data_IF_386196235388
#
_entry.id   IF_386196235388
#
_cell.length_a   1.000
_cell.length_b   1.000
_cell.length_c   1.000
_cell.angle_alpha   90.00
_cell.angle_beta   90.00
_cell.angle_gamma   90.00
#
_symmetry.space_group_name_H-M   'P 1'
#
loop_
_entity.id
_entity.type
_entity.pdbx_description
1 polymer ?
#
# COMPACT_ATOMS: atom_id res chain seq x y z
N UNK A 1 -23.78 -6.27 -19.80
CA UNK A 1 -22.68 -7.36 -20.21
C UNK A 1 -22.14 -7.98 -19.48
N UNK A 2 -21.44 -8.86 -18.39
CA UNK A 2 -20.64 -9.09 -17.51
C UNK A 2 -19.24 -8.85 -18.37
N UNK A 3 -18.29 -8.26 -17.52
CA UNK A 3 -16.98 -8.39 -17.95
C UNK A 3 -16.35 -9.12 -17.34
N UNK A 4 -14.72 -9.92 -18.01
CA UNK A 4 -14.12 -10.15 -17.02
C UNK A 4 -12.45 -9.73 -16.91
N UNK A 5 -11.98 -9.19 -16.27
CA UNK A 5 -10.43 -8.84 -16.09
C UNK A 5 -10.01 -10.03 -16.26
N UNK A 6 -9.02 -10.55 -17.32
CA UNK A 6 -8.21 -11.44 -17.95
C UNK A 6 -6.65 -11.41 -17.07
N UNK A 7 -5.96 -12.57 -16.83
CA UNK A 7 -4.85 -12.86 -16.50
C UNK A 7 -4.05 -12.74 -17.41
N UNK A 8 -2.99 -11.58 -17.26
CA UNK A 8 -1.80 -11.75 -18.28
C UNK A 8 -0.46 -12.71 -18.03
N UNK A 9 -0.49 -13.69 -19.12
CA UNK A 9 0.23 -14.41 -19.07
C UNK A 9 0.90 -15.20 -20.44
N UNK A 10 2.15 -15.50 -20.39
CA UNK A 10 2.50 -16.01 -22.01
C UNK A 10 2.20 -15.07 -22.83
N UNK A 11 2.65 -13.97 -23.33
CA UNK A 11 2.55 -12.70 -23.60
C UNK A 11 1.11 -12.31 -23.84
N UNK A 12 0.30 -12.85 -23.65
CA UNK A 12 -1.42 -12.72 -24.04
C UNK A 12 -2.37 -12.63 -22.96
N UNK A 13 -3.43 -11.55 -22.90
CA UNK A 13 -4.61 -11.44 -21.81
C UNK A 13 -5.31 -13.19 -21.83
N UNK A 14 -5.53 -13.68 -20.82
CA UNK A 14 -5.79 -14.95 -21.16
C UNK A 14 -7.34 -15.09 -19.83
N UNK A 15 -8.22 -15.30 -20.31
CA UNK A 15 -9.56 -15.72 -19.24
C UNK A 15 -9.33 -17.07 -18.45
N UNK A 16 -10.07 -17.05 -17.39
CA UNK A 16 -10.04 -18.21 -16.86
C UNK A 16 -11.17 -19.22 -16.30
N UNK A 17 -11.75 -19.88 -16.23
CA UNK A 17 -12.93 -20.40 -15.39
C UNK A 17 -12.97 -20.17 -14.03
N UNK A 18 -11.81 -20.35 -13.65
CA UNK A 18 -11.45 -19.83 -11.78
C UNK A 18 -12.25 -18.10 -11.87
N UNK A 19 -13.07 -17.85 -11.17
CA UNK A 19 -13.06 -16.27 -10.98
C UNK A 19 -13.75 -15.61 -9.86
N UNK A 20 -13.44 -14.41 -9.56
CA UNK A 20 -13.88 -13.89 -8.07
C UNK A 20 -14.52 -12.20 -8.55
N UNK A 21 -15.42 -12.05 -7.97
CA UNK A 21 -16.40 -10.87 -8.33
C UNK A 21 -15.10 -10.00 -8.29
N UNK A 22 -15.23 -8.31 -9.04
CA UNK A 22 -14.14 -7.54 -9.66
C UNK A 22 -15.08 -6.44 -8.18
N UNK A 23 -14.07 -5.72 -7.77
CA UNK A 23 -14.45 -5.09 -6.69
C UNK A 23 -15.06 -3.50 -7.36
N UNK A 24 -15.91 -3.18 -6.84
CA UNK A 24 -16.59 -1.94 -7.41
C UNK A 24 -17.71 -1.90 -8.40
N UNK A 25 -17.66 -2.75 -8.99
CA UNK A 25 -18.06 -3.33 -10.68
C UNK A 25 -18.87 -4.65 -10.84
N UNK A 26 -20.43 -3.97 -9.89
CA UNK A 26 -21.51 -5.42 -10.28
C UNK A 26 -21.21 -5.79 -11.27
N UNK A 27 -21.89 -7.34 -11.16
CA UNK A 27 -21.39 -8.18 -12.31
C UNK A 27 -20.07 -8.51 -13.35
N UNK A 28 -19.48 -7.80 -13.16
CA UNK A 28 -17.75 -7.71 -13.46
C UNK A 28 -17.04 -8.95 -12.56
N UNK A 29 -16.33 -9.49 -13.45
CA UNK A 29 -15.39 -10.68 -12.39
C UNK A 29 -13.95 -10.55 -12.84
N UNK A 30 -12.79 -10.97 -11.91
CA UNK A 30 -11.72 -11.33 -11.69
C UNK A 30 -11.42 -12.70 -12.42
N UNK A 31 -10.28 -13.01 -13.58
CA UNK A 31 -10.25 -14.54 -13.71
C UNK A 31 -8.68 -14.74 -12.58
N UNK A 32 -8.97 -16.01 -11.75
CA UNK A 32 -8.20 -16.46 -10.77
C UNK A 32 -7.57 -17.47 -11.59
N UNK A 33 -6.06 -17.48 -11.31
CA UNK A 33 -5.26 -18.14 -12.07
C UNK A 33 -4.54 -19.62 -10.61
N UNK A 34 -5.24 -21.04 -11.46
CA UNK A 34 -5.29 -22.17 -10.29
C UNK A 34 -3.69 -22.09 -10.15
N UNK A 35 -2.96 -22.83 -9.41
CA UNK A 35 -1.37 -22.85 -8.80
C UNK A 35 -0.73 -23.91 -9.81
N UNK A 36 -1.77 -24.73 -10.39
CA UNK A 36 -1.25 -25.88 -11.46
C UNK A 36 -0.77 -25.42 -12.95
N UNK A 37 -1.48 -24.14 -13.53
CA UNK A 37 -1.22 -23.46 -14.40
C UNK A 37 -0.28 -22.30 -13.96
N UNK A 38 0.01 -21.90 -13.09
CA UNK A 38 1.51 -21.05 -12.32
C UNK A 38 2.50 -21.98 -12.66
N UNK A 39 2.26 -23.48 -12.01
CA UNK A 39 3.09 -24.24 -12.45
C UNK A 39 4.02 -25.05 -13.88
N UNK A 40 2.67 -24.75 -14.39
CA UNK A 40 3.27 -24.88 -15.71
C UNK A 40 3.53 -23.96 -17.08
N UNK A 41 3.68 -22.80 -16.07
CA UNK A 41 3.55 -21.54 -17.14
C UNK A 41 5.41 -21.10 -16.54
N UNK A 42 5.72 -21.92 -15.45
CA UNK A 42 7.15 -22.33 -14.83
C UNK A 42 8.19 -22.62 -15.46
N UNK A 43 7.29 -23.98 -16.17
CA UNK A 43 8.02 -25.63 -16.69
C UNK A 43 8.41 -24.64 -18.32
N UNK A 44 7.24 -23.69 -18.70
CA UNK A 44 7.65 -23.44 -19.83
C UNK A 44 8.60 -22.51 -19.84
N UNK A 45 9.17 -21.11 -19.01
CA UNK A 45 9.92 -20.28 -18.53
C UNK A 45 11.05 -21.29 -18.52
N UNK A 46 11.40 -22.27 -17.73
CA UNK A 46 12.41 -22.78 -18.02
C UNK A 46 13.05 -23.06 -18.97
N UNK A 47 12.34 -23.64 -19.92
CA UNK A 47 12.88 -24.26 -21.33
C UNK A 47 12.98 -23.10 -22.46
N UNK A 48 12.73 -21.33 -21.72
CA UNK A 48 13.30 -20.65 -22.87
C UNK A 48 14.59 -20.07 -22.86
N UNK A 49 15.14 -20.37 -21.53
CA UNK A 49 16.59 -19.60 -21.54
C UNK A 49 16.64 -18.20 -21.47
N UNK A 50 15.57 -17.85 -20.32
CA UNK A 50 15.39 -16.20 -20.97
C UNK A 50 16.46 -14.94 -21.20
N UNK A 51 16.44 -14.48 -21.92
CA UNK A 51 17.59 -13.45 -21.74
C UNK A 51 17.78 -12.05 -20.65
N UNK A 52 18.60 -11.30 -20.72
CA UNK A 52 18.73 -10.46 -19.98
C UNK A 52 17.67 -9.16 -20.25
N UNK A 53 16.62 -8.33 -19.47
CA UNK A 53 16.31 -7.06 -19.80
C UNK A 53 16.39 -6.16 -21.33
N UNK A 54 16.01 -5.54 -21.67
CA UNK A 54 16.30 -4.25 -22.85
C UNK A 54 17.62 -3.66 -22.47
N UNK A 55 18.67 -3.50 -22.95
CA UNK A 55 19.73 -2.18 -22.70
C UNK A 55 19.36 -0.96 -21.59
N UNK A 56 20.21 -0.66 -20.44
CA UNK A 56 19.39 0.08 -19.47
C UNK A 56 19.12 1.18 -19.95
N UNK A 57 19.52 2.38 -20.74
CA UNK A 57 18.90 3.56 -21.36
C UNK A 57 17.36 3.20 -21.85
N UNK A 58 17.16 2.11 -22.78
CA UNK A 58 16.28 1.75 -23.57
C UNK A 58 14.96 0.90 -21.86
N UNK A 59 15.42 0.92 -21.01
CA UNK A 59 14.62 0.16 -20.35
C UNK A 59 14.16 1.67 -19.64
N UNK A 60 14.88 2.35 -19.10
CA UNK A 60 14.54 3.42 -18.03
C UNK A 60 13.17 4.41 -19.31
N UNK A 61 13.71 4.72 -20.28
CA UNK A 61 12.70 4.68 -21.35
C UNK A 61 11.35 4.12 -21.75
N UNK A 62 11.01 3.38 -22.01
CA UNK A 62 10.16 2.63 -21.84
C UNK A 62 9.38 2.59 -20.60
N UNK A 63 9.69 2.49 -19.68
CA UNK A 63 9.07 2.48 -17.93
C UNK A 63 8.74 4.39 -18.00
N UNK A 64 9.55 5.16 -18.25
CA UNK A 64 8.97 6.56 -18.00
C UNK A 64 7.36 6.57 -19.00
N UNK A 65 7.63 5.89 -20.39
CA UNK A 65 6.54 6.31 -21.38
C UNK A 65 5.56 5.06 -20.82
N UNK A 66 5.91 3.65 -20.36
CA UNK A 66 4.73 2.84 -19.52
C UNK A 66 4.03 3.77 -18.42
N UNK A 67 4.32 4.62 -17.73
CA UNK A 67 3.88 5.80 -16.55
C UNK A 67 3.01 6.72 -17.19
N UNK A 68 3.69 7.23 -18.21
CA UNK A 68 2.87 8.12 -18.82
C UNK A 68 1.32 7.35 -19.43
N UNK A 69 1.75 6.71 -20.21
CA UNK A 69 0.43 5.92 -20.80
C UNK A 69 -0.83 5.21 -19.70
N UNK A 70 -0.10 4.75 -18.41
CA UNK A 70 -0.68 4.77 -17.10
C UNK A 70 -1.37 5.68 -16.76
N UNK A 71 -1.29 7.06 -16.59
CA UNK A 71 -1.52 7.72 -15.83
C UNK A 71 -2.96 8.43 -17.16
N UNK A 72 -2.26 8.58 -18.33
CA UNK A 72 -2.89 9.43 -19.39
C UNK A 72 -3.37 8.71 -20.39
N UNK A 73 -2.78 7.87 -20.75
CA UNK A 73 -3.11 6.90 -22.21
C UNK A 73 -4.84 6.50 -21.76
N UNK A 74 -5.09 5.95 -23.41
CA UNK A 74 -6.07 5.39 -23.55
C UNK A 74 -5.69 3.67 -23.55
N UNK A 75 -5.49 2.58 -22.67
CA UNK A 75 -5.03 1.28 -23.11
C UNK A 75 -6.43 -0.20 -22.97
N UNK A 76 -6.22 -0.83 -23.29
CA UNK A 76 -6.83 -1.92 -23.45
C UNK A 76 -6.29 -2.97 -22.27
N UNK A 77 -7.27 -2.98 -21.53
CA UNK A 77 -7.08 -3.56 -20.15
C UNK A 77 -7.43 -4.86 -20.06
N UNK A 78 -7.03 -6.02 -20.68
CA UNK A 78 -7.19 -7.12 -21.32
C UNK A 78 -8.98 -7.71 -20.86
N UNK A 79 -9.84 -7.36 -21.55
CA UNK A 79 -11.41 -7.90 -21.08
C UNK A 79 -12.36 -6.96 -20.49
N UNK A 80 -11.81 -6.37 -20.29
CA UNK A 80 -12.58 -5.24 -19.55
C UNK A 80 -12.82 -3.91 -20.83
N UNK A 81 -11.67 -3.92 -22.06
CA UNK A 81 -12.15 -3.03 -23.26
C UNK A 81 -10.76 -1.88 -23.10
N UNK A 82 -11.01 -0.54 -23.88
CA UNK A 82 -10.43 0.18 -23.37
C UNK A 82 -10.63 1.12 -22.50
N UNK A 83 -9.81 1.61 -21.90
CA UNK A 83 -9.99 2.31 -20.58
C UNK A 83 -9.16 3.72 -20.55
N UNK A 84 -9.36 4.97 -20.20
CA UNK A 84 -8.77 6.21 -20.34
C UNK A 84 -8.33 6.51 -19.48
N UNK A 85 -7.29 7.13 -18.93
CA UNK A 85 -6.92 7.47 -17.31
C UNK A 85 -7.90 8.32 -16.92
N UNK A 86 -8.74 9.01 -17.00
CA UNK A 86 -10.28 9.48 -16.28
C UNK A 86 -10.68 8.21 -16.14
N UNK A 87 -11.47 7.06 -16.93
CA UNK A 87 -11.77 5.84 -16.21
C UNK A 87 -11.31 4.90 -15.30
N UNK A 88 -10.22 5.18 -15.89
CA UNK A 88 -9.15 4.56 -14.76
C UNK A 88 -9.59 5.22 -13.13
N UNK A 89 -9.54 6.31 -13.22
CA UNK A 89 -9.57 6.94 -11.71
C UNK A 89 -11.05 6.87 -10.98
N UNK A 90 -11.66 6.52 -12.10
CA UNK A 90 -13.49 7.01 -11.60
C UNK A 90 -13.37 5.01 -11.21
N UNK A 91 -12.83 4.23 -12.32
CA UNK A 91 -12.83 2.60 -11.57
C UNK A 91 -11.77 2.54 -10.44
N UNK A 92 -10.91 3.21 -9.70
CA UNK A 92 -10.35 3.22 -8.68
C UNK A 92 -11.52 3.96 -7.46
N UNK A 93 -11.85 4.98 -7.27
CA UNK A 93 -12.86 5.23 -6.65
C UNK A 93 -13.97 4.58 -6.22
N UNK A 94 -14.64 2.94 -7.45
CA UNK A 94 -15.58 3.07 -7.36
C UNK A 94 -15.18 1.82 -6.41
N UNK A 95 -13.91 1.25 -7.24
CA UNK A 95 -13.50 0.12 -6.26
C UNK A 95 -12.66 0.32 -5.35
N UNK A 96 -12.18 1.07 -5.07
CA UNK A 96 -11.12 0.97 -3.65
C UNK A 96 -11.40 2.15 -2.72
N UNK A 97 -12.18 3.43 -3.78
CA UNK A 97 -12.47 4.69 -3.15
C UNK A 97 -11.51 5.27 -2.87
N UNK A 98 -10.53 5.40 -3.73
CA UNK A 98 -9.54 6.22 -3.80
C UNK A 98 -9.86 7.46 -4.95
N UNK A 99 -9.91 8.84 -4.24
CA UNK A 99 -10.13 9.75 -4.91
C UNK A 99 -9.45 10.40 -6.12
N UNK A 100 -9.71 10.94 -7.02
CA UNK A 100 -8.66 10.95 -8.45
C UNK A 100 -7.41 12.35 -7.58
N UNK A 101 -7.76 13.04 -6.95
CA UNK A 101 -6.64 13.56 -6.64
C UNK A 101 -5.65 12.65 -5.83
N UNK A 102 -6.17 11.73 -4.99
CA UNK A 102 -4.98 10.71 -4.62
C UNK A 102 -4.50 9.86 -5.57
N UNK A 103 -5.06 9.55 -6.13
CA UNK A 103 -4.82 8.30 -7.35
C UNK A 103 -3.62 9.50 -8.70
N UNK A 104 -3.91 10.91 -8.86
CA UNK A 104 -3.21 11.66 -9.18
C UNK A 104 -1.31 11.70 -8.40
N UNK A 105 -1.65 12.11 -7.48
CA UNK A 105 -0.23 12.51 -6.34
C UNK A 105 0.55 10.68 -6.73
N UNK A 106 -0.44 9.87 -6.57
CA UNK A 106 0.22 8.50 -6.19
C UNK A 106 1.26 8.39 -7.84
N UNK A 107 0.47 8.80 -9.27
CA UNK A 107 1.41 8.75 -9.90
C UNK A 107 2.46 9.52 -10.41
N UNK A 108 2.33 10.52 -9.59
CA UNK A 108 3.62 11.44 -9.41
C UNK A 108 4.67 11.20 -8.74
N UNK A 109 4.35 10.04 -7.41
CA UNK A 109 5.09 9.52 -6.73
C UNK A 109 6.10 8.36 -7.18
N UNK A 110 5.32 7.36 -8.28
CA UNK A 110 5.73 6.32 -8.95
C UNK A 110 6.62 7.08 -10.18
N UNK A 111 6.69 8.38 -10.68
CA UNK A 111 7.76 8.91 -11.34
C UNK A 111 8.92 9.08 -10.52
N UNK A 112 8.24 10.25 -9.86
CA UNK A 112 9.30 10.43 -9.49
C UNK A 112 10.46 9.45 -8.33
N UNK A 113 9.65 8.59 -7.76
CA UNK A 113 10.60 7.51 -7.47
C UNK A 113 11.50 6.99 -8.36
N UNK A 114 10.61 6.39 -9.49
CA UNK A 114 11.56 6.28 -10.75
C UNK A 114 12.50 6.59 -11.75
N UNK A 115 12.51 7.84 -11.46
CA UNK A 115 13.83 9.04 -11.76
C UNK A 115 14.63 9.25 -10.54
N UNK A 116 14.65 9.02 -9.54
CA UNK A 116 15.43 9.41 -8.47
C UNK A 116 16.41 7.95 -8.64
N UNK A 117 15.65 6.69 -8.57
CA UNK A 117 16.62 5.62 -8.61
C UNK A 117 17.63 5.63 -9.53
N UNK A 118 18.98 4.73 -8.86
CA UNK A 118 19.60 4.18 -9.56
C UNK A 118 19.53 2.91 -10.34
N UNK A 119 20.25 2.48 -11.76
CA UNK A 119 19.64 1.46 -12.60
C UNK A 119 19.72 0.27 -11.50
N UNK A 120 19.25 -0.90 -11.66
CA UNK A 120 19.74 -2.36 -10.70
C UNK A 120 20.74 -2.89 -11.65
N UNK A 121 20.97 -3.42 -11.23
CA UNK A 121 22.26 -4.44 -12.11
C UNK A 121 21.30 -5.29 -12.41
N UNK A 122 21.18 -5.90 -14.03
CA UNK A 122 20.03 -7.04 -14.51
C UNK A 122 20.60 -8.25 -13.80
N UNK A 123 19.17 -9.19 -13.94
CA UNK A 123 19.96 -10.36 -13.65
C UNK A 123 18.73 -11.65 -14.03
N UNK A 124 19.07 -12.27 -14.21
CA UNK A 124 18.24 -13.80 -14.82
C UNK A 124 16.54 -14.33 -13.94
N UNK A 125 16.33 -13.58 -13.06
CA UNK A 125 15.71 -14.03 -11.64
C UNK A 125 14.12 -13.84 -12.37
N UNK A 126 13.67 -14.90 -12.12
CA UNK A 126 12.11 -14.40 -12.24
C UNK A 126 11.30 -13.74 -11.02
N UNK A 127 11.13 -12.81 -11.27
CA UNK A 127 10.56 -12.31 -9.78
C UNK A 127 8.92 -12.47 -9.66
N UNK A 128 8.41 -12.37 -8.44
CA UNK A 128 7.29 -12.66 -7.63
C UNK A 128 7.06 -11.02 -7.29
N UNK A 129 5.81 -10.26 -7.30
CA UNK A 129 5.73 -8.78 -6.78
C UNK A 129 4.05 -9.36 -6.14
N UNK A 130 4.12 -9.38 -5.19
CA UNK A 130 2.98 -9.82 -4.21
C UNK A 130 1.82 -8.67 -3.81
N UNK A 131 1.39 -7.54 -4.87
CA UNK A 131 0.62 -6.38 -4.38
C UNK A 131 -0.29 -6.08 -3.26
N UNK A 132 -0.24 -5.13 -2.20
CA UNK A 132 -1.39 -4.81 -0.98
C UNK A 132 -2.50 -4.05 -1.73
N UNK A 133 -3.68 -4.39 -1.32
CA UNK A 133 -4.71 -3.69 -2.07
C UNK A 133 -5.40 -2.35 -0.94
N UNK A 134 -4.39 -1.87 -0.77
CA UNK A 134 -4.66 -0.25 0.51
C UNK A 134 -4.07 0.84 -0.70
N UNK A 135 -3.13 0.81 -1.66
CA UNK A 135 -2.17 1.57 -2.13
C UNK A 135 -1.66 0.55 -3.32
N UNK A 136 -1.59 1.66 -4.57
CA UNK A 136 -0.79 1.43 -5.63
C UNK A 136 0.65 1.76 -6.06
N UNK A 137 1.12 2.76 -4.78
CA UNK A 137 2.22 3.10 -5.24
C UNK A 137 3.15 2.02 -4.94
N UNK A 138 2.93 0.87 -4.22
CA UNK A 138 3.75 -0.38 -4.35
C UNK A 138 4.22 -0.97 -5.79
N UNK A 139 3.06 -0.44 -6.89
CA UNK A 139 4.05 -0.12 -8.27
C UNK A 139 5.49 -0.05 -8.39
N UNK A 140 5.85 1.10 -7.65
CA UNK A 140 7.28 1.31 -7.90
C UNK A 140 7.73 -0.08 -7.75
N UNK A 141 7.50 -1.28 -6.52
CA UNK A 141 8.43 -2.41 -6.78
C UNK A 141 8.47 -3.18 -7.97
N UNK A 142 7.02 -3.31 -8.57
CA UNK A 142 6.73 -4.00 -9.65
C UNK A 142 7.63 -3.30 -11.04
N UNK A 143 7.91 -2.15 -11.12
CA UNK A 143 8.44 -1.32 -11.73
C UNK A 143 10.25 -1.63 -11.72
N UNK A 144 10.58 -1.55 -10.77
CA UNK A 144 11.82 -2.07 -10.16
C UNK A 144 12.20 -3.52 -10.57
N UNK A 145 11.34 -4.70 -10.41
CA UNK A 145 11.70 -5.76 -10.60
C UNK A 145 12.02 -5.85 -12.35
N UNK A 146 11.06 -5.25 -12.63
CA UNK A 146 10.97 -4.80 -14.49
C UNK A 146 12.01 -5.05 -14.83
N UNK A 147 12.56 -3.96 -14.33
CA UNK A 147 14.17 -3.55 -14.66
C UNK A 147 14.88 -4.08 -14.46
N UNK A 148 15.23 -5.13 -13.43
CA UNK A 148 16.31 -5.91 -12.79
C UNK A 148 16.23 -7.51 -13.13
N UNK A 149 15.17 -7.64 -13.60
CA UNK A 149 14.61 -9.31 -13.31
C UNK A 149 14.53 -9.62 -14.96
N UNK A 150 14.71 -10.92 -15.40
CA UNK A 150 14.87 -11.55 -16.52
C UNK A 150 12.89 -11.50 -16.90
N UNK A 151 12.19 -11.62 -15.82
CA UNK A 151 10.73 -11.55 -16.15
C UNK A 151 10.26 -11.21 -14.44
N UNK A 152 8.88 -10.73 -14.49
CA UNK A 152 8.11 -10.53 -13.35
C UNK A 152 6.67 -11.13 -13.28
N UNK A 153 6.56 -11.62 -12.49
CA UNK A 153 4.82 -12.22 -12.48
C UNK A 153 4.31 -11.35 -10.65
N UNK A 154 3.23 -10.40 -11.63
CA UNK A 154 2.65 -9.71 -10.54
C UNK A 154 1.60 -10.04 -9.94
N UNK A 155 1.21 -10.13 -8.72
CA UNK A 155 0.10 -10.64 -8.01
C UNK A 155 -0.66 -9.43 -7.65
N UNK A 156 -1.42 -9.01 -8.34
CA UNK A 156 -2.55 -7.91 -7.40
C UNK A 156 -3.18 -8.55 -6.85
N UNK A 157 -3.29 -7.58 -5.77
CA UNK A 157 -4.55 -8.19 -4.74
C UNK A 157 -5.93 -8.18 -5.38
N UNK A 158 -6.97 -8.78 -4.74
CA UNK A 158 -8.38 -9.09 -5.17
C UNK A 158 -9.07 -7.95 -4.78
N UNK A 159 -8.50 -7.21 -3.72
CA UNK A 159 -9.59 -5.65 -3.32
C UNK A 159 -8.81 -4.55 -4.29
N UNK A 160 -7.54 -4.69 -4.99
CA UNK A 160 -7.13 -3.96 -6.17
C UNK A 160 -6.60 -4.13 -6.83
N UNK A 161 -7.15 -4.96 -8.08
CA UNK A 161 -6.37 -5.39 -8.91
C UNK A 161 -6.24 -4.31 -10.04
N UNK A 162 -6.79 -3.32 -10.48
CA UNK A 162 -7.22 -2.56 -11.70
C UNK A 162 -5.54 -1.91 -11.67
N UNK A 163 -5.34 -1.08 -11.24
CA UNK A 163 -3.95 -0.87 -11.21
C UNK A 163 -2.74 -1.37 -11.50
N UNK A 164 -2.41 -2.88 -11.34
CA UNK A 164 -1.17 -3.72 -11.68
C UNK A 164 -2.17 -3.93 -12.55
N UNK A 165 -3.35 -4.27 -13.57
CA UNK A 165 -3.62 -4.59 -14.74
C UNK A 165 -3.37 -3.47 -15.81
N UNK A 166 -3.65 -2.22 -15.60
CA UNK A 166 -3.45 -1.17 -15.94
C UNK A 166 -1.90 -0.92 -16.26
N UNK A 167 -1.12 -1.07 -15.09
CA UNK A 167 0.49 -1.00 -15.15
C UNK A 167 0.73 -1.97 -16.35
N UNK A 168 0.39 -3.36 -16.18
CA UNK A 168 0.70 -4.57 -17.38
C UNK A 168 0.48 -3.90 -18.83
N UNK A 169 -0.51 -3.24 -18.87
CA UNK A 169 -1.59 -2.96 -20.33
C UNK A 169 -0.50 -1.65 -20.59
N UNK A 170 -0.50 -0.67 -20.09
CA UNK A 170 0.80 0.40 -20.52
C UNK A 170 2.25 0.18 -20.26
N UNK A 171 2.92 -1.04 -19.64
CA UNK A 171 4.14 -1.61 -20.12
C UNK A 171 4.31 -2.19 -21.51
N UNK A 172 3.00 -3.00 -21.71
CA UNK A 172 3.17 -3.46 -23.17
C UNK A 172 2.76 -2.68 -24.41
N UNK A 173 1.78 -1.40 -23.72
CA UNK A 173 1.85 -0.26 -25.23
C UNK A 173 2.69 0.37 -25.17
N UNK A 174 3.75 0.78 -24.22
CA UNK A 174 4.68 1.55 -24.30
C UNK A 174 6.19 0.39 -25.59
N UNK A 175 6.14 -0.37 -25.56
CA UNK A 175 6.81 -1.40 -25.88
C UNK A 175 7.75 -2.53 -25.33
N UNK A 176 7.18 -2.88 -24.00
CA UNK A 176 7.77 -3.90 -23.46
C UNK A 176 7.56 -5.40 -23.75
N UNK A 177 8.72 -6.22 -23.77
CA UNK A 177 8.67 -7.48 -24.23
C UNK A 177 7.35 -8.23 -23.57
N UNK A 178 6.60 -8.67 -23.86
CA UNK A 178 5.25 -9.05 -23.62
C UNK A 178 5.28 -10.65 -22.47
N UNK A 179 6.77 -11.34 -23.24
CA UNK A 179 7.24 -12.76 -22.08
C UNK A 179 7.60 -12.34 -20.80
N UNK A 180 7.97 -11.46 -20.82
CA UNK A 180 8.95 -10.73 -19.22
C UNK A 180 7.73 -9.58 -18.35
N UNK A 181 6.62 -9.75 -18.57
CA UNK A 181 5.59 -9.80 -17.64
C UNK A 181 4.49 -10.44 -17.39
N UNK A 182 4.25 -10.53 -16.33
CA UNK A 182 2.98 -11.00 -16.14
C UNK A 182 2.01 -11.22 -15.03
N UNK A 183 0.49 -10.62 -15.43
CA UNK A 183 -0.01 -10.55 -14.34
C UNK A 183 -0.74 -11.56 -13.53
N UNK A 184 -0.95 -12.21 -12.33
CA UNK A 184 -1.44 -14.07 -11.89
C UNK A 184 -2.50 -13.39 -10.74
N UNK A 185 -3.60 -12.98 -11.12
CA UNK A 185 -4.91 -12.96 -10.00
C UNK A 185 -5.31 -14.35 -9.24
N UNK A 186 -4.26 -14.20 -8.37
CA UNK A 186 -4.67 -15.99 -7.66
C UNK A 186 -5.62 -15.54 -6.60
N UNK A 187 -5.99 -16.82 -5.73
CA UNK A 187 -6.82 -16.96 -4.50
C UNK A 187 -5.26 -17.00 -3.28
N UNK A 188 -6.00 -16.46 -2.25
CA UNK A 188 -4.94 -16.63 -1.15
C UNK A 188 -3.50 -17.65 -1.05
N UNK A 189 -4.57 -18.41 -0.81
CA UNK A 189 -3.70 -19.96 -0.98
C UNK A 189 -2.81 -20.32 -2.05
N UNK A 190 -3.01 -20.07 -2.97
CA UNK A 190 -2.10 -19.96 -4.10
C UNK A 190 -0.80 -19.07 -3.89
N UNK A 191 -0.47 -18.15 -3.39
CA UNK A 191 0.66 -17.57 -3.38
C UNK A 191 1.97 -18.10 -2.84
N UNK A 192 1.78 -19.21 -1.61
CA UNK A 192 2.34 -19.97 -0.92
C UNK A 192 2.97 -20.47 -2.36
N UNK A 193 2.43 -21.14 -3.40
CA UNK A 193 2.90 -21.86 -4.61
C UNK A 193 3.79 -20.47 -5.12
N UNK A 194 3.22 -19.99 -5.76
CA UNK A 194 3.81 -18.51 -6.38
C UNK A 194 5.27 -18.59 -6.10
N UNK A 195 5.00 -18.56 -4.84
CA UNK A 195 6.93 -18.36 -3.92
C UNK A 195 7.92 -19.55 -4.10
N UNK A 196 7.30 -20.75 -4.24
CA UNK A 196 7.84 -21.58 -4.30
C UNK A 196 8.59 -21.44 -5.73
N UNK A 197 7.75 -20.97 -6.77
CA UNK A 197 7.65 -21.11 -8.06
C UNK A 197 8.72 -20.32 -8.97
N UNK A 198 9.15 -18.89 -8.39
CA UNK A 198 9.89 -17.70 -8.26
C UNK A 198 11.06 -17.78 -7.95
N UNK A 199 12.04 -17.49 -8.19
CA UNK A 199 13.61 -16.91 -7.69
C UNK A 199 13.68 -15.98 -6.91
N UNK A 200 13.15 -14.74 -6.65
CA UNK A 200 13.07 -14.15 -6.38
C UNK A 200 11.90 -13.24 -5.87
N UNK A 201 11.06 -13.12 -4.57
CA UNK A 201 10.03 -12.75 -4.15
C UNK A 201 9.99 -11.21 -3.48
N UNK A 202 8.72 -10.25 -3.65
CA UNK A 202 8.19 -9.03 -3.07
C UNK A 202 7.20 -9.05 -2.93
N UNK A 203 7.19 -9.71 -1.28
CA UNK A 203 5.43 -9.43 -0.98
C UNK A 203 5.12 -8.60 -0.05
N UNK A 204 3.49 -8.16 -0.12
CA UNK A 204 3.49 -7.04 0.91
C UNK A 204 2.38 -7.76 1.71
N UNK A 205 2.05 -7.72 2.58
CA UNK A 205 1.00 -8.16 3.83
C UNK A 205 0.99 -7.80 5.55
N UNK A 206 0.12 -8.60 5.87
CA UNK A 206 0.26 -8.20 7.30
C UNK A 206 0.39 -9.20 8.24
N UNK A 207 0.87 -9.26 9.49
CA UNK A 207 1.07 -9.92 10.65
C UNK A 207 0.76 -11.22 10.34
N UNK A 208 0.08 -11.88 10.00
CA UNK A 208 -1.27 -13.40 9.43
C UNK A 208 0.14 -13.79 8.42
N UNK A 209 0.32 -12.88 7.59
CA UNK A 209 1.08 -13.61 5.91
C UNK A 209 2.67 -13.79 6.74
N UNK A 210 3.01 -12.84 7.67
CA UNK A 210 4.73 -13.06 8.26
C UNK A 210 4.79 -14.01 8.66
N UNK A 211 3.70 -14.73 9.73
CA UNK A 211 3.94 -15.31 10.52
C UNK A 211 3.28 -17.09 9.68
N UNK A 212 2.46 -17.10 8.51
CA UNK A 212 2.25 -18.11 7.38
C UNK A 212 3.90 -18.40 6.54
N UNK A 213 4.84 -17.65 6.38
CA UNK A 213 5.35 -17.88 5.40
C UNK A 213 6.73 -17.97 6.04
N UNK A 214 6.94 -19.25 6.25
CA UNK A 214 8.87 -19.43 6.40
C UNK A 214 9.62 -18.85 5.14
N UNK A 215 9.95 -18.27 5.51
CA UNK A 215 11.25 -16.85 4.94
C UNK A 215 12.43 -17.56 3.73
N UNK A 216 12.09 -17.98 2.68
CA UNK A 216 12.93 -18.77 1.69
C UNK A 216 13.68 -17.80 1.61
N UNK A 217 14.92 -18.27 1.18
CA UNK A 217 16.28 -17.41 0.50
C UNK A 217 15.60 -16.67 -0.91
N UNK A 218 15.81 -15.45 -0.74
CA UNK A 218 15.19 -14.24 -1.90
C UNK A 218 13.62 -13.10 -1.41
N UNK A 219 13.41 -14.01 -0.29
CA UNK A 219 12.07 -13.06 -0.06
C UNK A 219 12.37 -12.09 0.75
N UNK A 220 11.56 -10.61 0.64
CA UNK A 220 11.37 -9.32 1.09
C UNK A 220 9.90 -9.60 1.26
N UNK A 221 9.75 -9.25 2.90
CA UNK A 221 8.21 -9.65 2.91
C UNK A 221 8.36 -7.85 3.70
N UNK A 222 7.18 -6.86 2.78
CA UNK A 222 6.93 -5.96 3.86
C UNK A 222 5.80 -6.27 4.41
N UNK A 223 5.97 -5.95 5.85
CA UNK A 223 5.01 -6.45 6.73
C UNK A 223 4.27 -4.92 7.91
N UNK A 224 3.72 -5.07 8.96
CA UNK A 224 3.28 -3.83 9.27
C UNK A 224 4.30 -2.84 9.87
N UNK A 225 4.15 -1.60 9.05
CA UNK A 225 5.18 -0.79 9.36
C UNK A 225 5.52 -0.38 10.58
N UNK A 226 3.93 -0.10 11.49
CA UNK A 226 4.75 0.16 12.79
C UNK A 226 5.05 1.52 12.83
N UNK A 227 4.98 2.42 12.04
CA UNK A 227 5.69 3.85 11.61
C UNK A 227 5.50 4.37 13.20
N UNK A 228 6.76 5.10 13.43
CA UNK A 228 6.67 5.93 14.94
C UNK A 228 7.55 7.45 14.73
N UNK A 229 6.63 8.34 15.52
CA UNK A 229 7.65 9.37 15.72
C UNK A 229 7.96 9.45 17.18
N UNK A 230 9.26 10.01 17.24
CA UNK A 230 9.67 10.88 18.33
C UNK A 230 10.04 12.19 18.62
N UNK A 231 8.98 12.66 19.74
CA UNK A 231 9.49 13.80 19.85
C UNK A 231 10.03 14.28 21.11
N UNK A 232 10.66 15.26 20.66
CA UNK A 232 11.98 15.88 21.85
C UNK A 232 11.35 16.79 23.04
N UNK A 233 12.31 16.55 23.95
CA UNK A 233 11.67 17.33 24.96
C UNK A 233 12.22 19.13 24.65
N UNK A 234 11.04 20.04 24.84
CA UNK A 234 11.58 21.11 24.60
C UNK A 234 10.97 21.64 23.18
N UNK A 235 10.28 20.82 22.23
CA UNK A 235 9.81 21.21 21.10
C UNK A 235 8.69 22.09 21.26
N UNK A 236 8.10 23.08 20.58
CA UNK A 236 6.67 23.08 20.85
C UNK A 236 5.52 22.97 20.27
N UNK A 237 4.96 22.75 21.18
CA UNK A 237 3.54 21.70 20.74
C UNK A 237 2.65 22.29 19.44
N UNK A 238 2.84 23.28 19.00
CA UNK A 238 2.61 24.19 17.96
C UNK A 238 3.35 23.11 16.47
N UNK A 239 4.61 23.61 16.74
CA UNK A 239 5.46 23.06 15.53
C UNK A 239 5.73 21.77 15.83
N UNK A 240 5.44 20.70 16.45
CA UNK A 240 5.26 19.30 16.64
C UNK A 240 3.89 18.84 16.26
N UNK A 241 2.87 19.84 16.24
CA UNK A 241 1.52 19.06 15.38
C UNK A 241 1.54 19.94 14.25
N UNK A 242 2.43 20.59 13.87
CA UNK A 242 2.39 20.70 12.07
C UNK A 242 3.22 19.79 11.39
N UNK A 243 4.38 19.36 12.00
CA UNK A 243 5.38 18.43 11.55
C UNK A 243 4.71 17.13 11.34
N UNK A 244 3.82 16.70 12.62
CA UNK A 244 3.36 15.43 13.04
C UNK A 244 2.01 15.52 11.99
N UNK A 245 1.23 15.94 11.81
CA UNK A 245 -0.38 16.49 10.86
C UNK A 245 0.06 15.75 9.42
N UNK A 246 0.77 15.29 8.61
CA UNK A 246 0.82 14.84 7.54
C UNK A 246 1.59 13.65 7.15
N UNK A 247 2.55 13.53 8.39
CA UNK A 247 2.78 11.99 8.91
C UNK A 247 1.63 11.07 8.97
N UNK A 248 0.78 11.62 9.93
CA UNK A 248 -0.29 10.84 10.04
C UNK A 248 -0.86 10.94 9.14
N UNK A 249 -1.85 12.22 8.13
CA UNK A 249 -2.92 12.47 7.40
C UNK A 249 -3.00 11.87 6.06
N UNK A 250 -1.35 11.83 5.53
CA UNK A 250 -1.28 11.78 4.37
C UNK A 250 -1.85 10.39 3.51
N UNK A 251 -2.06 10.63 2.40
CA UNK A 251 -2.70 9.31 1.79
C UNK A 251 -3.43 8.73 2.22
N UNK A 252 -4.46 9.40 3.16
CA UNK A 252 -5.73 9.04 3.67
C UNK A 252 -5.07 8.29 4.94
N UNK A 253 -4.00 8.36 5.30
CA UNK A 253 -3.68 7.03 6.78
C UNK A 253 -3.68 5.86 5.96
N UNK A 254 -2.96 5.68 4.65
CA UNK A 254 -2.81 4.45 4.17
C UNK A 254 -1.80 3.56 4.04
N UNK A 255 -0.76 4.10 3.93
CA UNK A 255 0.70 3.76 3.75
C UNK A 255 1.16 3.00 5.57
N UNK A 256 2.31 2.01 4.91
CA UNK A 256 2.74 1.59 6.16
C UNK A 256 3.65 2.37 7.01
N UNK A 257 4.41 3.69 6.36
CA UNK A 257 4.84 4.48 6.95
C UNK A 257 4.24 5.97 7.29
N UNK A 258 2.76 5.84 7.50
CA UNK A 258 2.08 6.78 8.65
C UNK A 258 2.24 6.60 9.84
N UNK A 259 2.58 7.45 10.34
CA UNK A 259 2.86 7.32 11.86
C UNK A 259 1.87 6.84 12.37
N UNK A 260 1.72 5.97 13.20
CA UNK A 260 1.00 5.50 14.12
C UNK A 260 0.98 5.80 15.63
N UNK A 261 2.13 6.05 15.98
CA UNK A 261 2.65 6.11 17.16
C UNK A 261 3.17 7.25 17.24
N UNK A 262 3.32 8.14 18.36
CA UNK A 262 3.87 9.78 18.70
C UNK A 262 4.19 9.21 19.89
N UNK A 263 5.30 9.68 20.57
CA UNK A 263 6.09 9.24 21.70
C UNK A 263 6.78 10.71 22.09
N UNK A 264 6.66 10.87 23.12
CA UNK A 264 7.00 12.44 23.55
C UNK A 264 7.59 12.32 24.59
N UNK A 265 8.58 12.94 25.00
CA UNK A 265 9.51 13.06 26.19
C UNK A 265 8.80 14.21 27.57
N UNK A 266 8.20 14.67 26.78
CA UNK A 266 7.33 16.00 27.28
C UNK A 266 6.14 16.14 27.72
N UNK A 267 4.95 16.44 28.10
CA UNK A 267 3.57 16.62 28.53
C UNK A 267 2.78 16.04 27.25
N UNK A 268 2.16 14.70 27.27
CA UNK A 268 1.19 13.86 26.08
C UNK A 268 0.24 14.96 26.06
N UNK A 269 -0.19 15.26 26.67
CA UNK A 269 -1.68 16.00 26.14
C UNK A 269 -2.10 17.24 25.53
N UNK A 270 -1.31 18.29 25.77
CA UNK A 270 -1.22 19.55 25.04
C UNK A 270 -0.80 19.17 23.62
N UNK A 271 0.13 17.99 23.64
CA UNK A 271 0.30 17.62 21.85
C UNK A 271 -0.87 17.12 20.64
N UNK A 272 -1.13 16.51 22.03
CA UNK A 272 -2.52 15.53 21.36
C UNK A 272 -3.98 15.93 21.20
N UNK A 273 -3.64 17.20 22.09
CA UNK A 273 -5.20 18.11 22.01
C UNK A 273 -5.09 18.96 20.77
N UNK A 274 -3.86 19.02 20.24
CA UNK A 274 -3.24 20.39 18.80
C UNK A 274 -3.78 19.54 17.63
N UNK A 275 -3.34 17.90 17.81
CA UNK A 275 -2.95 16.79 17.04
C UNK A 275 -4.66 16.56 16.58
N UNK A 276 -5.40 16.33 17.51
CA UNK A 276 -7.03 15.91 17.53
C UNK A 276 -7.58 16.95 17.03
N UNK A 277 -7.32 18.69 17.24
CA UNK A 277 -7.70 19.61 16.45
C UNK A 277 -7.38 20.09 15.34
N UNK A 278 -6.33 19.67 14.96
CA UNK A 278 -5.80 19.65 13.42
C UNK A 278 -6.56 18.42 12.35
N UNK A 279 -6.46 17.19 13.19
CA UNK A 279 -7.29 16.08 12.37
C UNK A 279 -8.56 16.21 12.00
N UNK A 280 -9.48 17.04 13.06
CA UNK A 280 -10.77 17.63 13.29
C UNK A 280 -11.21 18.34 12.26
N UNK A 281 -10.61 18.83 11.36
CA UNK A 281 -10.48 19.87 10.24
C UNK A 281 -10.65 19.06 8.83
N UNK A 282 -10.11 17.84 9.16
CA UNK A 282 -10.12 16.61 8.25
C UNK A 282 -11.50 16.49 7.50
N UNK A 283 -12.51 17.34 6.37
CA UNK A 283 -13.78 16.85 6.08
C UNK A 283 -13.47 15.58 4.76
N UNK A 284 -14.46 14.79 5.02
CA UNK A 284 -14.71 13.68 3.89
C UNK A 284 -15.73 14.14 3.00
N UNK A 285 -16.12 15.56 2.97
CA UNK A 285 -16.87 16.23 2.40
C UNK A 285 -16.56 17.43 1.28
N UNK A 286 -15.14 17.40 1.56
CA UNK A 286 -14.48 18.31 0.61
C UNK A 286 -13.49 17.66 -0.35
N UNK A 287 -13.81 17.82 -1.37
CA UNK A 287 -13.18 17.46 -2.63
C UNK A 287 -11.44 17.63 -2.97
N UNK A 288 -11.42 19.39 -2.29
CA UNK A 288 -10.40 19.78 -2.58
C UNK A 288 -9.25 20.12 -1.31
N UNK A 289 -9.40 19.08 -0.41
CA UNK A 289 -8.88 19.14 1.29
C UNK A 289 -7.18 18.46 0.37
N UNK A 290 -6.54 19.07 1.11
CA UNK A 290 -5.09 18.49 1.24
C UNK A 290 -4.96 17.15 1.81
N UNK A 291 -5.66 16.72 2.28
CA UNK A 291 -5.66 15.85 3.10
C UNK A 291 -7.38 14.46 2.71
N UNK A 292 -7.37 14.18 1.67
CA UNK A 292 -8.52 13.50 0.96
C UNK A 292 -8.44 12.45 1.69
N UNK A 293 -9.62 11.77 2.15
CA UNK A 293 -10.09 11.00 2.50
C UNK A 293 -10.16 9.83 1.57
N UNK A 294 -10.07 8.19 1.99
CA UNK A 294 -10.58 6.95 0.95
C UNK A 294 -11.83 6.65 1.24
N UNK A 295 -12.65 6.76 0.72
CA UNK A 295 -13.82 5.93 0.86
C UNK A 295 -13.76 4.31 1.35
N UNK A 296 -14.79 4.04 2.00
CA UNK A 296 -15.00 2.20 2.53
C UNK A 296 -15.95 2.13 1.78
N UNK A 297 -15.25 0.90 0.19
CA UNK A 297 -16.78 0.29 -0.50
C UNK A 297 -17.11 -0.88 -0.14
N UNK A 298 -16.63 -1.61 0.94
CA UNK A 298 -17.05 -3.18 1.88
C UNK A 298 -17.91 -2.31 2.74
N UNK A 299 -19.22 -3.11 2.88
CA UNK A 299 -20.41 -2.83 3.93
C UNK A 299 -19.58 -3.19 5.00
N UNK A 300 -19.61 -2.06 6.28
CA UNK A 300 -19.28 -2.44 7.29
C UNK A 300 -17.67 -2.27 8.13
N UNK A 301 -17.00 -2.40 6.62
CA UNK A 301 -15.46 -2.25 6.80
C UNK A 301 -15.14 -0.75 7.79
N UNK A 302 -15.60 0.63 7.35
CA UNK A 302 -15.43 1.41 8.05
C UNK A 302 -15.32 1.27 9.71
N UNK A 303 -16.56 0.67 9.60
CA UNK A 303 -17.08 0.16 11.78
C UNK A 303 -16.07 -0.45 11.97
N UNK A 304 -15.58 -1.83 11.11
CA UNK A 304 -14.73 -2.64 11.87
C UNK A 304 -13.86 -2.41 11.92
N UNK A 305 -13.05 -1.23 11.34
CA UNK A 305 -11.82 -0.29 11.15
C UNK A 305 -11.63 0.67 12.47
N UNK A 306 -13.13 1.00 12.57
CA UNK A 306 -12.65 2.30 13.91
C UNK A 306 -13.16 1.66 15.59
N UNK A 307 -14.22 0.19 14.72
CA UNK A 307 -14.50 -0.39 16.21
C UNK A 307 -13.14 -0.91 16.75
N UNK A 308 -12.02 -1.64 15.76
CA UNK A 308 -10.57 -2.16 16.31
C UNK A 308 -9.99 -1.57 16.63
N UNK A 309 -9.43 -0.17 16.63
CA UNK A 309 -8.96 1.26 17.55
C UNK A 309 -9.56 1.08 18.95
N UNK A 310 -10.95 0.59 19.32
CA UNK A 310 -11.42 1.16 20.45
C UNK A 310 -11.94 0.31 21.18
N UNK A 311 -11.69 -1.28 20.46
CA UNK A 311 -11.40 -2.51 21.34
C UNK A 311 -9.98 -2.62 21.84
N UNK A 312 -8.96 -1.65 21.11
CA UNK A 312 -7.14 -1.88 21.81
C UNK A 312 -7.37 -0.54 22.79
N UNK A 313 -8.32 0.05 23.22
CA UNK A 313 -8.14 1.25 23.88
C UNK A 313 -8.49 0.70 25.72
N UNK A 314 -6.93 1.43 26.32
CA UNK A 314 -7.60 0.42 27.81
C UNK A 314 -7.66 1.66 29.05
N UNK A 315 -8.48 1.11 29.91
CA UNK A 315 -8.81 1.99 31.34
C UNK A 315 -7.66 3.48 31.23
N UNK A 316 -7.88 4.61 31.19
CA UNK A 316 -7.20 5.78 30.95
C UNK A 316 -7.10 5.76 29.76
N UNK A 317 -7.31 5.70 28.94
CA UNK A 317 -7.07 6.19 27.04
C UNK A 317 -8.59 7.13 27.06
N UNK A 318 -8.02 8.23 26.64
CA UNK A 318 -9.11 9.49 25.74
C UNK A 318 -8.81 9.17 24.35
N UNK A 319 -10.21 8.96 23.18
CA UNK A 319 -10.28 9.22 22.42
C UNK A 319 -10.42 10.74 21.99
N UNK A 320 -9.46 11.90 21.62
CA UNK A 320 -9.66 13.22 21.49
C UNK A 320 -10.11 14.20 20.35
N UNK A 321 -10.69 12.76 19.21
CA UNK A 321 -10.81 13.74 17.72
C UNK A 321 -12.61 13.51 18.38
N UNK A 322 -13.15 14.34 17.81
CA UNK A 322 -14.50 14.96 17.84
C UNK A 322 -15.26 14.03 17.14
N UNK A 323 -15.23 14.02 15.58
CA UNK A 323 -16.54 13.81 14.39
C UNK A 323 -16.91 12.30 15.08
N UNK A 324 -17.91 11.44 14.70
CA UNK A 324 -18.39 10.43 14.50
C UNK A 324 -17.27 9.54 14.11
N UNK A 325 -17.32 8.63 14.70
CA UNK A 325 -15.79 7.49 13.90
C UNK A 325 -16.49 6.93 12.21
N UNK A 326 -17.46 6.98 11.89
CA UNK A 326 -17.71 6.90 10.67
C UNK A 326 -18.91 7.66 10.28
N UNK A 327 -18.62 8.50 9.06
CA UNK A 327 -19.86 9.24 8.27
C UNK A 327 -19.83 8.95 7.22
N UNK A 328 -21.12 8.77 6.58
CA UNK A 328 -21.85 8.71 5.26
C UNK A 328 -21.92 9.97 4.64
N UNK A 329 -21.31 10.45 3.36
CA UNK A 329 -21.92 11.25 2.91
C UNK A 329 -22.00 11.28 1.15
N UNK A 330 -22.78 11.82 0.72
CA UNK A 330 -23.10 11.42 -0.83
C UNK A 330 -23.45 10.09 -1.46
N UNK A 331 -23.87 9.12 -0.33
CA UNK A 331 -23.47 7.38 -0.50
C UNK A 331 -21.90 7.18 0.25
N UNK A 332 -21.35 7.54 0.16
CA UNK A 332 -20.09 7.05 0.56
C UNK A 332 -19.99 6.92 1.86
N UNK A 333 -19.36 5.88 2.63
CA UNK A 333 -19.23 6.18 3.74
C UNK A 333 -17.42 6.03 4.58
N UNK A 334 -17.46 6.76 5.44
CA UNK A 334 -15.59 7.14 5.82
C UNK A 334 -15.83 6.64 7.56
N UNK A 335 -14.41 6.31 7.36
CA UNK A 335 -13.93 6.53 8.67
C UNK A 335 -13.12 8.32 8.91
N UNK A 336 -13.37 8.63 9.85
CA UNK A 336 -12.82 9.96 10.00
C UNK A 336 -11.49 9.65 10.63
N UNK A 337 -10.82 10.69 11.15
CA UNK A 337 -9.23 10.27 11.79
C UNK A 337 -9.54 10.29 13.46
N UNK A 338 -8.68 9.72 13.75
CA UNK A 338 -8.46 9.28 15.25
C UNK A 338 -7.33 9.42 15.52
N UNK A 339 -7.34 10.23 16.96
CA UNK A 339 -6.10 10.03 18.02
C UNK A 339 -6.60 9.95 19.52
N UNK A 340 -5.81 8.76 19.67
CA UNK A 340 -6.28 8.52 20.82
C UNK A 340 -4.31 8.84 21.95
N UNK A 341 -5.22 9.75 23.29
CA UNK A 341 -4.27 9.81 24.28
C UNK A 341 -4.02 8.65 25.15
N UNK A 342 -2.99 7.80 24.85
CA UNK A 342 -3.21 6.80 26.06
C UNK A 342 -2.59 7.06 27.44
N UNK A 343 -3.13 6.69 28.60
CA UNK A 343 -3.39 6.61 29.40
C UNK A 343 -1.55 6.25 30.21
N UNK A 344 -1.34 6.59 31.33
CA UNK A 344 0.29 6.73 31.54
C UNK A 344 0.17 5.00 32.02
N UNK A 345 1.51 4.17 31.54
CA UNK A 345 1.28 2.72 31.35
C UNK A 345 2.27 2.57 32.84
N UNK A 346 1.87 1.65 33.92
CA UNK A 346 3.36 1.29 34.94
C UNK A 346 4.10 0.59 34.75
N UNK A 347 5.15 1.19 35.34
CA UNK A 347 6.60 0.04 34.89
C UNK A 347 6.43 -1.45 34.94
N UNK A 348 7.04 -2.11 33.44
CA UNK A 348 6.78 -2.99 33.43
C UNK A 348 5.53 -4.02 32.64
N UNK A 349 4.65 -2.89 32.30
CA UNK A 349 3.70 -3.69 31.84
C UNK A 349 3.60 -3.65 30.13
N UNK A 350 3.06 -4.45 29.98
CA UNK A 350 3.12 -5.16 28.45
C UNK A 350 2.75 -3.65 27.72
N UNK A 351 3.60 -3.69 26.22
CA UNK A 351 3.46 -2.47 25.51
C UNK A 351 1.95 -2.33 25.06
N UNK A 352 1.39 -0.96 24.90
CA UNK A 352 0.23 -0.77 24.55
C UNK A 352 -0.11 -0.99 23.24
N UNK A 353 -1.47 -1.93 23.28
CA UNK A 353 -1.92 -2.55 22.10
C UNK A 353 -2.23 -1.38 21.06
N UNK A 354 -2.25 -0.25 20.98
CA UNK A 354 -2.53 0.65 19.88
C UNK A 354 -1.33 1.67 19.45
N UNK A 355 -0.42 1.17 20.28
CA UNK A 355 1.11 1.35 19.55
C UNK A 355 1.56 0.33 18.38
N UNK A 356 1.85 0.96 17.43
CA UNK A 356 2.08 0.17 15.89
C UNK A 356 0.75 -0.08 15.29
N UNK A 357 -0.57 0.05 15.96
CA UNK A 357 -1.39 -0.61 15.46
C UNK A 357 -1.94 0.19 14.06
N UNK A 358 -2.29 -0.59 12.82
CA UNK A 358 -2.30 -0.04 11.45
C UNK A 358 -3.85 -0.56 10.86
N UNK A 359 -4.28 0.74 10.85
CA UNK A 359 -5.95 0.97 10.04
C UNK A 359 -6.03 1.58 9.33
N UNK A 360 -6.87 1.24 8.49
CA UNK A 360 -6.49 1.76 6.92
C UNK A 360 -7.53 3.75 6.37
N UNK A 361 -7.50 4.19 7.95
CA UNK A 361 -7.73 5.86 7.72
C UNK A 361 -6.70 6.71 8.57
N UNK A 362 -6.78 7.56 8.56
CA UNK A 362 -5.94 8.40 9.73
C UNK A 362 -5.96 8.25 11.63
N UNK A 363 -4.78 7.73 12.09
CA UNK A 363 -5.25 7.48 13.08
C UNK A 363 -3.40 7.35 13.85
N UNK A 364 -3.40 7.97 15.15
CA UNK A 364 -2.36 7.82 15.81
C UNK A 364 -2.66 7.83 17.38
N UNK A 365 -1.60 7.36 17.85
CA UNK A 365 -1.76 6.94 18.77
C UNK A 365 -0.44 7.56 20.16
N UNK A 366 -0.96 8.96 20.74
CA UNK A 366 -0.10 9.41 21.47
C UNK A 366 0.07 9.09 23.09
N UNK A 367 1.47 9.12 23.05
CA UNK A 367 2.15 8.11 24.39
C UNK A 367 3.31 9.34 25.43
N UNK A 368 3.28 9.36 26.44
CA UNK A 368 4.54 9.59 27.02
C UNK A 368 5.08 8.62 27.23
N UNK A 369 6.26 8.72 27.02
CA UNK A 369 7.87 7.64 27.54
C UNK A 369 9.19 7.98 27.31
N UNK A 370 9.75 7.45 28.42
CA UNK A 370 11.30 7.65 28.51
C UNK A 370 11.89 7.75 27.34
N UNK A 371 13.06 7.92 27.16
CA UNK A 371 14.03 8.09 26.62
C UNK A 371 14.28 6.55 25.73
N UNK A 372 14.47 5.64 27.09
CA UNK A 372 14.90 4.06 26.79
C UNK A 372 13.77 3.66 26.16
N UNK A 373 12.78 3.85 26.75
CA UNK A 373 11.44 3.33 25.97
C UNK A 373 10.71 3.73 24.89
N UNK A 374 11.40 4.67 24.56
CA UNK A 374 11.06 5.62 23.11
C UNK A 374 11.92 4.59 22.17
N UNK A 375 13.44 4.57 22.14
CA UNK A 375 14.07 4.11 21.49
C UNK A 375 13.53 2.23 21.50
N UNK A 376 13.54 2.17 22.52
CA UNK A 376 12.88 0.19 22.42
C UNK A 376 12.19 0.12 21.47
N UNK A 377 10.92 1.28 21.47
CA UNK A 377 9.88 1.05 20.79
C UNK A 377 10.11 1.04 18.97
N UNK A 378 10.62 2.25 18.66
CA UNK A 378 11.53 2.51 18.05
C UNK A 378 12.42 1.63 17.29
N UNK A 379 12.75 0.93 17.40
CA UNK A 379 13.67 -0.60 17.26
C UNK A 379 13.07 -1.35 16.69
N UNK A 380 11.78 -1.16 16.96
CA UNK A 380 10.49 -2.48 16.36
C UNK A 380 9.68 -1.74 15.14
N UNK A 381 10.00 -0.69 14.97
CA UNK A 381 9.26 0.01 13.78
C UNK A 381 10.20 -0.14 12.51
N UNK A 382 9.22 -0.09 11.36
CA UNK A 382 10.24 -0.07 9.97
C UNK A 382 10.79 1.96 9.50
N UNK A 383 9.54 2.56 10.54
CA UNK A 383 9.71 3.71 10.14
C UNK A 383 9.59 5.03 10.95
N UNK A 384 11.29 5.59 11.44
CA UNK A 384 11.20 6.06 12.48
C UNK A 384 11.26 8.01 12.24
N UNK A 385 10.57 8.46 12.96
CA UNK A 385 10.41 9.75 12.17
C UNK A 385 10.95 10.82 13.39
N UNK A 386 11.68 11.90 12.99
CA UNK A 386 12.81 12.74 14.14
C UNK A 386 12.57 14.15 13.25
N UNK A 387 12.33 14.98 14.33
CA UNK A 387 12.16 16.24 13.63
C UNK A 387 12.99 16.92 12.31
N UNK A 388 14.69 16.56 12.76
CA UNK A 388 15.65 17.22 12.43
C UNK A 388 16.44 16.31 11.71
N UNK A 389 15.58 15.43 11.02
CA UNK A 389 16.32 14.15 9.96
C UNK A 389 15.35 14.58 8.59
N UNK A 390 16.38 14.48 7.75
CA UNK A 390 15.39 14.97 6.52
C UNK A 390 15.13 13.68 5.82
N UNK A 391 15.30 12.29 6.28
CA UNK A 391 14.30 11.31 5.55
C UNK A 391 14.03 9.93 7.12
N UNK A 392 13.46 9.54 6.69
CA UNK A 392 12.46 8.46 7.54
C UNK A 392 14.00 7.64 7.50
N UNK A 393 14.60 6.94 8.69
CA UNK A 393 15.40 5.93 8.55
C UNK A 393 14.52 4.54 8.57
N UNK A 394 14.18 4.64 7.63
CA UNK A 394 13.62 2.79 7.18
C UNK A 394 14.87 1.83 7.48
N UNK A 395 14.08 1.09 8.23
CA UNK A 395 15.28 0.13 8.78
C UNK A 395 14.65 -1.39 7.86
N UNK A 396 15.83 -1.85 7.61
CA UNK A 396 15.75 -3.20 7.05
C UNK A 396 15.36 -3.99 7.75
N UNK A 397 14.35 -4.92 7.67
CA UNK A 397 13.46 -5.98 8.24
C UNK A 397 14.58 -7.14 8.54
N UNK A 398 15.41 -7.13 9.51
CA UNK A 398 16.26 -8.23 9.75
C UNK A 398 15.61 -9.80 10.22
#
# INVERSE_FOLDING_TARGET
MTRLLHAFRRGRWTPSLDTAPLPGRAGDRLALVPEIVAAADRRRWDGLAPGLPPAPDRRRELLLDALDLFEHGTLDVGGLGPQSGAEFRDALWESAGIPGPLAERWCGMLRTTLEARPEPSPDRALALVSLPGNTFTCLETVLEQVERSAAVWVRPSRREPLSAARLVAALLAAGWPPERVSLYPTAQPVLRGLIRLTDRHVVYGGSALAAAVRTPAGLTLHGPGRACALVPAGMATAAAADWLLPLIAADSGRFCSNVRTVLTAGPAEPLARALAAALDTIDPRTTDSTWPLTAFREPGAAERATRSVAERMRPGDRLLTRRPPVVVTGGDTYATPHLVLTGDQPPGAPEHPLLGHEVPFPFAAVARATAPAAEALAARSLFVFRPWSAAAVRRDPR
#
